data_IF_209941180357
#
_entry.id   IF_209941180357
#
_cell.length_a   1.000
_cell.length_b   1.000
_cell.length_c   1.000
_cell.angle_alpha   90.00
_cell.angle_beta   90.00
_cell.angle_gamma   90.00
#
_symmetry.space_group_name_H-M   'P 1'
#
loop_
_entity.id
_entity.type
_entity.pdbx_description
1 polymer ?
#
# COMPACT_ATOMS: atom_id res chain seq x y z
N UNK A 1 3.67 32.40 1.88
CA UNK A 1 4.13 31.39 0.59
C UNK A 1 4.75 30.82 1.20
N UNK A 2 6.89 30.83 1.89
CA UNK A 2 7.38 30.08 2.52
C UNK A 2 6.71 29.49 3.80
N UNK A 3 6.96 29.90 4.33
CA UNK A 3 5.70 29.08 5.84
C UNK A 3 4.93 27.75 4.95
N UNK A 4 3.61 28.15 4.07
CA UNK A 4 3.03 26.98 3.36
C UNK A 4 4.07 25.93 2.68
N UNK A 5 5.35 26.32 2.33
CA UNK A 5 5.86 25.37 1.46
C UNK A 5 6.46 24.49 2.53
N UNK A 6 7.15 25.30 3.46
CA UNK A 6 7.86 24.39 4.90
C UNK A 6 7.14 23.68 5.32
N UNK A 7 5.83 23.91 5.64
CA UNK A 7 4.51 23.07 6.29
C UNK A 7 3.93 22.13 5.37
N UNK A 8 4.03 21.77 4.07
CA UNK A 8 4.36 20.90 3.24
C UNK A 8 5.35 20.19 3.38
N UNK A 9 6.42 20.63 3.04
CA UNK A 9 7.37 19.48 3.52
C UNK A 9 7.66 18.95 4.77
N UNK A 10 7.38 19.97 6.14
CA UNK A 10 7.24 18.89 7.31
C UNK A 10 6.32 18.15 7.12
N UNK A 11 4.87 18.32 6.50
CA UNK A 11 3.93 17.23 6.68
C UNK A 11 4.12 15.61 6.00
N UNK A 12 4.95 15.96 5.04
CA UNK A 12 5.45 14.98 3.65
C UNK A 12 6.54 14.19 4.75
N UNK A 13 7.36 14.80 5.51
CA UNK A 13 8.23 14.19 6.45
C UNK A 13 8.06 13.36 6.88
N UNK A 14 6.94 13.98 7.57
CA UNK A 14 5.55 13.08 9.17
C UNK A 14 4.65 12.15 8.06
N UNK A 15 4.73 11.93 6.91
CA UNK A 15 3.75 10.79 6.13
C UNK A 15 4.41 9.46 6.02
N UNK A 16 3.51 8.63 5.58
CA UNK A 16 3.83 7.99 5.70
C UNK A 16 3.76 7.36 4.17
N UNK A 17 4.56 6.65 4.24
CA UNK A 17 4.53 6.36 2.61
C UNK A 17 3.73 5.00 2.41
N UNK A 18 2.82 4.96 1.26
CA UNK A 18 2.29 3.96 0.01
C UNK A 18 2.41 3.44 -1.19
N UNK A 19 3.13 2.66 -1.34
CA UNK A 19 3.13 2.37 -2.73
C UNK A 19 1.54 1.10 -3.52
N UNK A 20 1.62 1.78 -4.24
CA UNK A 20 0.42 1.30 -5.27
C UNK A 20 0.63 0.29 -6.13
N UNK A 21 0.83 -1.05 -6.41
CA UNK A 21 1.24 -1.27 -7.96
C UNK A 21 -0.10 -1.90 -8.18
N UNK A 22 -1.09 -1.50 -9.56
CA UNK A 22 -2.01 -1.61 -10.19
C UNK A 22 -1.50 -1.53 -11.42
N UNK A 23 -2.16 -3.20 -12.79
CA UNK A 23 -1.78 -2.30 -14.03
C UNK A 23 -2.49 -1.30 -14.50
N UNK A 24 -3.80 -1.52 -13.82
CA UNK A 24 -5.09 -0.36 -14.25
C UNK A 24 -4.71 1.16 -13.87
N UNK A 25 -4.95 1.67 -15.25
CA UNK A 25 -4.27 3.04 -14.92
C UNK A 25 -5.42 4.07 -13.85
N UNK A 26 -6.76 3.49 -14.24
CA UNK A 26 -7.49 4.27 -13.64
C UNK A 26 -7.79 3.54 -12.36
N UNK A 27 -7.24 2.40 -11.61
CA UNK A 27 -7.18 2.56 -10.60
C UNK A 27 -5.98 3.11 -9.65
N UNK A 28 -4.65 3.25 -10.50
CA UNK A 28 -3.95 3.93 -9.33
C UNK A 28 -4.09 5.26 -9.57
N UNK A 29 -4.87 6.21 -10.24
CA UNK A 29 -5.84 7.46 -10.07
C UNK A 29 -6.44 7.66 -8.91
N UNK A 30 -7.34 6.56 -8.31
CA UNK A 30 -8.10 6.41 -7.81
C UNK A 30 -7.59 6.56 -6.62
N UNK A 31 -6.51 4.99 -6.16
CA UNK A 31 -5.60 5.45 -5.22
C UNK A 31 -4.97 6.68 -4.61
N UNK A 32 -4.17 7.57 -5.85
CA UNK A 32 -3.80 8.81 -5.64
C UNK A 32 -4.37 9.58 -5.29
N UNK A 33 -5.65 10.07 -5.93
CA UNK A 33 -6.26 10.92 -5.67
C UNK A 33 -7.21 10.80 -3.90
N UNK A 34 -7.25 9.26 -3.22
CA UNK A 34 -8.36 9.26 -1.92
C UNK A 34 -6.77 9.49 -0.87
N UNK A 35 -5.26 8.94 -1.57
CA UNK A 35 -4.67 9.08 -0.53
C UNK A 35 -3.45 10.23 -0.38
N UNK A 36 -3.86 10.72 -1.35
CA UNK A 36 -2.64 11.48 -1.62
C UNK A 36 -2.00 13.26 -0.81
N UNK A 37 -3.84 13.31 -0.03
CA UNK A 37 -3.43 14.61 0.84
C UNK A 37 -3.09 14.11 2.08
N UNK A 38 -2.89 12.74 2.95
CA UNK A 38 -2.55 12.38 3.84
C UNK A 38 -1.54 11.68 3.77
N UNK A 39 -0.84 11.12 2.90
CA UNK A 39 0.21 10.17 2.49
C UNK A 39 1.22 10.57 1.44
N UNK A 40 2.40 9.89 1.71
CA UNK A 40 2.98 10.12 0.12
C UNK A 40 2.92 8.57 -0.56
N UNK A 41 2.50 8.82 -1.70
CA UNK A 41 1.80 7.95 -2.56
C UNK A 41 2.84 7.39 -3.85
N UNK A 42 3.23 6.61 -3.86
CA UNK A 42 4.18 6.44 -5.41
C UNK A 42 3.15 4.95 -6.12
N UNK A 43 3.69 5.24 -7.15
CA UNK A 43 1.96 3.93 -7.99
C UNK A 43 3.73 3.50 -8.68
N UNK A 44 3.18 2.45 -8.93
CA UNK A 44 3.89 1.24 -10.22
C UNK A 44 2.84 0.80 -10.71
N UNK A 45 3.00 0.39 -12.24
CA UNK A 45 2.07 -0.50 -13.18
C UNK A 45 2.51 -2.10 -12.81
N UNK A 46 4.06 -2.71 -12.75
CA UNK A 46 3.83 -3.58 -12.48
C UNK A 46 4.83 -3.75 -11.06
N UNK A 47 4.60 -5.43 -11.35
CA UNK A 47 5.92 -6.13 -9.91
C UNK A 47 7.27 -5.57 -10.30
N UNK A 48 7.75 -5.70 -11.61
CA UNK A 48 9.25 -5.17 -11.89
C UNK A 48 9.69 -4.23 -11.52
N UNK A 49 8.77 -3.21 -11.91
CA UNK A 49 8.68 -1.71 -11.64
C UNK A 49 8.66 -1.24 -10.03
N UNK A 50 7.95 -1.61 -9.78
CA UNK A 50 7.98 -1.29 -8.02
C UNK A 50 8.85 -2.34 -7.44
N UNK A 51 9.66 -3.30 -7.48
CA UNK A 51 10.66 -3.95 -7.56
C UNK A 51 12.05 -2.77 -7.21
N UNK A 52 11.97 -2.52 -8.60
CA UNK A 52 13.17 -1.94 -9.11
C UNK A 52 13.62 -0.78 -8.59
N UNK A 53 12.12 0.25 -8.46
CA UNK A 53 12.13 1.64 -7.76
C UNK A 53 12.12 1.22 -6.44
N UNK A 54 11.61 0.82 -5.89
CA UNK A 54 11.11 0.79 -3.94
C UNK A 54 11.91 -0.55 -3.12
N UNK A 55 12.79 -1.27 -3.74
CA UNK A 55 12.97 -2.12 -2.69
C UNK A 55 14.08 -2.24 -1.70
N UNK A 56 14.95 -0.98 -2.04
CA UNK A 56 15.07 -0.89 -0.36
C UNK A 56 15.06 1.01 0.08
N UNK A 57 13.92 1.14 -0.25
CA UNK A 57 13.13 2.51 0.21
C UNK A 57 12.31 2.34 1.55
N UNK A 58 12.15 2.97 2.13
CA UNK A 58 11.34 3.13 3.31
C UNK A 58 10.12 2.75 3.00
N UNK A 59 9.40 2.19 3.35
CA UNK A 59 7.68 1.76 2.84
C UNK A 59 6.74 1.67 4.13
N UNK A 60 5.92 2.00 4.32
CA UNK A 60 5.17 1.83 5.19
C UNK A 60 3.87 1.10 5.09
N UNK A 61 2.95 1.13 4.00
CA UNK A 61 2.41 0.04 3.57
C UNK A 61 2.87 -0.11 1.83
N UNK A 62 2.44 -1.32 1.54
CA UNK A 62 1.89 -1.41 -0.23
C UNK A 62 0.85 -2.48 -0.23
N UNK A 63 -0.12 -1.86 -1.28
CA UNK A 63 -1.49 -1.98 -1.73
C UNK A 63 -0.93 -2.73 -3.39
N UNK A 64 -1.19 -3.94 -3.04
CA UNK A 64 -0.90 -4.61 -4.36
C UNK A 64 -2.22 -5.68 -4.90
N UNK A 65 -2.08 -5.21 -6.17
CA UNK A 65 -3.16 -5.95 -7.03
C UNK A 65 -2.61 -7.53 -7.15
N UNK A 66 -3.50 -8.20 -6.87
CA UNK A 66 -2.71 -10.19 -7.12
C UNK A 66 -2.52 -10.08 -8.74
N UNK A 67 -3.20 -10.09 -9.48
CA UNK A 67 -3.25 -10.53 -10.73
C UNK A 67 -2.54 -9.11 -11.82
N UNK A 68 -0.88 -9.58 -11.37
CA UNK A 68 -0.34 -8.46 -12.07
C UNK A 68 0.55 -9.14 -13.04
N UNK A 69 1.14 -8.77 -14.94
CA UNK A 69 1.93 -9.12 -15.97
C UNK A 69 3.06 -9.55 -15.24
N UNK A 70 3.33 -10.95 -15.83
CA UNK A 70 4.66 -11.35 -15.05
C UNK A 70 5.17 -11.74 -13.86
N UNK A 71 4.67 -11.19 -13.01
CA UNK A 71 4.89 -11.26 -11.13
C UNK A 71 3.47 -11.63 -10.53
N UNK A 72 3.12 -11.91 -10.13
CA UNK A 72 1.47 -11.89 -9.45
C UNK A 72 2.29 -10.80 -8.51
N UNK A 73 1.07 -10.47 -7.57
CA UNK A 73 0.80 -9.59 -6.65
C UNK A 73 1.53 -9.94 -4.71
N UNK A 74 1.31 -11.43 -4.85
CA UNK A 74 2.12 -12.75 -4.23
C UNK A 74 3.34 -12.67 -4.11
N UNK A 75 4.17 -13.18 -5.46
CA UNK A 75 5.47 -13.30 -5.46
C UNK A 75 6.13 -12.16 -5.08
N UNK A 76 5.73 -11.02 -5.74
CA UNK A 76 6.01 -9.46 -5.66
C UNK A 76 6.27 -9.39 -4.16
N UNK A 77 5.38 -9.14 -3.46
CA UNK A 77 5.45 -9.44 -2.00
C UNK A 77 6.27 -10.16 -1.41
N UNK A 78 6.48 -11.31 -1.22
CA UNK A 78 7.58 -12.21 -0.85
C UNK A 78 8.87 -11.69 -1.00
N UNK A 79 9.33 -11.09 -2.60
CA UNK A 79 10.13 -10.64 -2.82
C UNK A 79 10.83 -9.55 -1.98
N UNK A 80 9.60 -8.59 -1.43
CA UNK A 80 10.00 -7.27 -0.72
C UNK A 80 10.32 -7.93 0.92
N UNK A 81 9.59 -9.08 1.18
CA UNK A 81 9.89 -9.77 2.39
C UNK A 81 11.24 -10.62 2.40
N UNK A 82 11.71 -10.86 1.15
CA UNK A 82 13.02 -11.52 1.24
C UNK A 82 13.48 -10.44 1.57
N UNK A 83 13.95 -9.26 0.90
CA UNK A 83 14.51 -8.05 0.70
C UNK A 83 14.30 -7.10 1.95
N UNK A 84 13.86 -7.87 3.11
CA UNK A 84 13.98 -7.31 4.33
C UNK A 84 12.30 -6.17 4.89
N UNK A 85 11.52 -6.24 3.95
CA UNK A 85 10.30 -5.46 4.11
C UNK A 85 9.53 -5.83 5.41
N UNK A 86 9.62 -5.14 6.15
CA UNK A 86 8.79 -5.38 7.19
C UNK A 86 7.23 -4.75 7.78
N UNK A 87 7.18 -4.20 6.71
CA UNK A 87 5.47 -2.83 6.52
C UNK A 87 4.38 -3.67 6.20
N UNK A 88 3.03 -2.70 6.47
CA UNK A 88 1.66 -3.19 5.84
C UNK A 88 2.33 -3.85 4.80
N UNK A 89 1.20 -4.58 4.40
CA UNK A 89 0.31 -5.43 2.63
C UNK A 89 -0.71 -5.51 2.96
N UNK A 90 -1.83 -4.57 1.82
CA UNK A 90 -2.83 -4.94 1.19
C UNK A 90 -2.99 -5.68 0.33
N UNK A 91 -3.40 -6.78 -0.09
CA UNK A 91 -3.96 -7.37 -1.35
C UNK A 91 -5.11 -6.99 -2.06
N UNK A 92 -5.03 -7.23 -3.18
CA UNK A 92 -6.57 -6.80 -3.73
C UNK A 92 -6.72 -7.62 -5.46
N UNK A 93 -7.89 -7.98 -5.39
CA UNK A 93 -8.49 -8.91 -6.41
C UNK A 93 -9.44 -8.95 -6.48
N UNK A 94 -10.02 -8.83 -8.06
CA UNK A 94 -11.21 -9.55 -8.73
C UNK A 94 -11.38 -11.25 -8.18
N UNK A 95 -10.02 -11.71 -7.98
CA UNK A 95 -10.73 -13.50 -8.17
C UNK A 95 -9.95 -13.94 -6.85
N UNK A 96 -11.31 -14.14 -5.66
CA UNK A 96 -10.41 -14.28 -4.36
C UNK A 96 -10.01 -15.62 -4.46
N UNK A 97 -10.90 -16.73 -5.49
CA UNK A 97 -10.65 -18.37 -5.01
C UNK A 97 -9.05 -18.51 -5.49
N UNK A 98 -8.27 -17.57 -6.07
CA UNK A 98 -6.71 -17.80 -6.71
C UNK A 98 -6.10 -17.28 -5.34
N UNK A 99 -6.47 -16.87 -4.32
CA UNK A 99 -5.89 -16.96 -3.29
C UNK A 99 -6.18 -17.89 -2.00
N UNK A 100 -5.48 -18.69 -1.15
CA UNK A 100 -5.57 -19.16 0.07
C UNK A 100 -5.23 -18.41 1.40
N UNK A 101 -5.77 -18.71 2.48
CA UNK A 101 -5.62 -18.29 3.80
C UNK A 101 -3.80 -18.21 4.29
N UNK A 102 -3.37 -19.74 3.90
CA UNK A 102 -2.31 -20.05 4.46
C UNK A 102 -0.95 -18.99 3.44
N UNK A 103 -1.38 -18.78 2.14
CA UNK A 103 -0.30 -17.99 1.54
C UNK A 103 -0.30 -16.40 2.12
N UNK A 104 -1.77 -15.93 2.50
CA UNK A 104 -2.01 -14.43 3.05
C UNK A 104 -0.90 -14.48 4.65
N UNK A 105 -1.32 -15.48 5.11
CA UNK A 105 -0.44 -15.53 6.59
C UNK A 105 0.70 -15.64 6.80
N UNK A 106 1.17 -16.45 5.57
CA UNK A 106 2.70 -17.03 5.56
C UNK A 106 3.39 -15.29 5.11
N UNK A 107 2.83 -14.62 4.23
CA UNK A 107 3.45 -13.66 3.77
C UNK A 107 3.31 -12.19 4.45
N UNK A 108 2.56 -12.57 5.49
CA UNK A 108 1.89 -11.35 7.02
C UNK A 108 0.83 -10.17 6.05
N UNK A 109 0.02 -10.37 5.33
CA UNK A 109 -1.13 -9.95 4.70
C UNK A 109 -1.76 -9.16 5.88
N UNK A 110 -1.89 -7.92 5.44
CA UNK A 110 -2.78 -7.33 6.89
C UNK A 110 -4.30 -7.36 6.56
N UNK A 111 -4.41 -7.36 5.22
CA UNK A 111 -6.05 -6.97 4.32
C UNK A 111 -6.14 -7.57 3.09
N UNK A 112 -7.16 -7.86 2.72
CA UNK A 112 -7.09 -8.55 1.76
C UNK A 112 -8.79 -8.10 1.10
N UNK A 113 -8.63 -7.33 0.01
CA UNK A 113 -9.80 -6.89 -0.65
C UNK A 113 -10.85 -7.42 -1.94
N UNK A 114 -11.53 -7.47 -2.19
CA UNK A 114 -12.39 -8.13 -3.38
C UNK A 114 -13.00 -6.95 -4.24
N UNK A 115 -12.36 -7.00 -5.35
CA UNK A 115 -13.01 -5.96 -6.66
C UNK A 115 -14.44 -6.26 -6.94
N UNK A 116 -15.51 -5.58 -6.73
CA UNK A 116 -15.07 -3.76 -6.92
C UNK A 116 -15.08 -3.38 -5.41
N UNK A 117 -13.85 -2.15 -5.55
CA UNK A 117 -13.46 -1.74 -4.08
C UNK A 117 -14.87 -1.06 -3.14
N UNK A 118 -14.62 -0.96 -1.93
CA UNK A 118 -15.26 -0.46 -1.15
C UNK A 118 -14.14 0.90 -0.66
N UNK A 119 -14.37 1.95 -1.06
CA UNK A 119 -13.41 2.63 -1.25
C UNK A 119 -13.35 3.54 0.45
N UNK A 120 -14.31 3.57 0.90
CA UNK A 120 -14.26 4.16 2.69
C UNK A 120 -14.17 3.20 3.26
N UNK A 121 -14.51 1.97 2.78
CA UNK A 121 -14.10 0.27 3.80
C UNK A 121 -12.03 0.43 3.70
N UNK A 122 -11.80 0.63 2.61
CA UNK A 122 -10.65 0.58 2.25
C UNK A 122 -9.86 1.64 2.96
N UNK A 123 -10.02 2.82 2.80
CA UNK A 123 -9.30 4.35 3.11
C UNK A 123 -9.67 4.00 4.74
N UNK A 124 -10.62 3.21 5.69
CA UNK A 124 -10.38 3.23 6.97
C UNK A 124 -9.63 2.45 7.43
N UNK A 125 -9.23 0.98 6.49
CA UNK A 125 -8.29 0.03 6.68
C UNK A 125 -6.97 0.78 6.98
N UNK A 126 -6.73 1.59 5.65
CA UNK A 126 -5.62 2.51 5.52
C UNK A 126 -5.25 2.98 6.84
N UNK A 127 -6.04 4.27 7.16
CA UNK A 127 -5.64 4.76 8.37
C UNK A 127 -5.50 4.13 9.40
N UNK A 128 -5.78 2.84 9.84
CA UNK A 128 -6.23 2.35 11.01
C UNK A 128 -4.57 1.58 10.82
N UNK A 129 -4.69 1.32 9.90
CA UNK A 129 -3.04 0.29 9.75
C UNK A 129 -1.68 1.52 9.61
N UNK A 130 -1.77 2.61 9.39
CA UNK A 130 -0.80 3.98 9.23
C UNK A 130 -0.39 4.57 10.28
N UNK A 131 -2.13 4.46 11.04
CA UNK A 131 -2.11 5.81 12.66
C UNK A 131 -2.37 4.72 13.57
N UNK A 132 -2.27 3.56 13.62
CA UNK A 132 -2.06 2.80 15.07
C UNK A 132 -1.75 3.38 16.48
N UNK A 133 -0.67 3.97 15.86
CA UNK A 133 0.26 4.68 17.44
C UNK A 133 -0.40 5.71 17.67
N UNK A 134 -1.33 6.40 16.70
CA UNK A 134 -2.05 7.74 17.09
C UNK A 134 -3.12 7.08 18.33
N UNK A 135 -3.83 6.04 17.81
CA UNK A 135 -5.05 5.17 18.25
C UNK A 135 -4.50 5.03 20.02
N UNK A 136 -3.21 4.39 20.17
CA UNK A 136 -3.08 3.90 20.99
C UNK A 136 -2.55 5.14 22.53
N UNK A 137 -2.23 6.46 21.41
CA UNK A 137 -2.03 7.37 22.42
C UNK A 137 -3.30 8.06 22.70
N UNK A 138 -4.18 8.12 22.13
CA UNK A 138 -5.81 8.40 22.41
C UNK A 138 -6.72 7.49 23.49
N UNK A 139 -5.94 6.21 23.16
CA UNK A 139 -6.13 5.39 24.59
C UNK A 139 -6.23 5.24 25.96
N UNK A 140 -4.26 5.85 26.00
CA UNK A 140 -3.60 6.37 27.44
C UNK A 140 -4.43 7.16 28.36
#
# INVERSE_FOLDING_TARGET
>A
MRSKVERGEREKMTEKTIIVVDDDESIRKTFFLLLHKNYQVELAKDSHQALQRFKNTKIDLIIADLKLPQMNGLEMIARFRESGYRGEVILISAFPDLVNIDQLANLSISHFFVKPLDLDALSRSIDHLLDSKKIAEKML
#
